data_IF_961708343532
#
_entry.id   IF_961708343532
#
_cell.length_a   1.000
_cell.length_b   1.000
_cell.length_c   1.000
_cell.angle_alpha   90.00
_cell.angle_beta   90.00
_cell.angle_gamma   90.00
#
_symmetry.space_group_name_H-M   'P 1'
#
loop_
_entity.id
_entity.type
_entity.pdbx_description
1 polymer ?
#
# COMPACT_ATOMS: atom_id res chain seq x y z
N UNK A 1 -8.07 17.37 -32.11
CA UNK A 1 -7.63 15.89 -32.18
C UNK A 1 -6.74 15.87 -30.95
N UNK A 2 -7.50 15.97 -29.76
CA UNK A 2 -6.68 15.57 -28.45
C UNK A 2 -6.80 14.68 -27.23
N UNK A 3 -8.21 13.47 -27.35
CA UNK A 3 -8.31 12.57 -26.31
C UNK A 3 -7.41 11.20 -26.90
N UNK A 4 -6.66 10.88 -27.94
CA UNK A 4 -5.58 9.87 -27.63
C UNK A 4 -4.62 10.20 -26.95
N UNK A 5 -4.08 11.44 -26.73
CA UNK A 5 -2.87 11.82 -25.47
C UNK A 5 -3.26 11.36 -24.05
N UNK A 6 -4.31 11.71 -23.78
CA UNK A 6 -5.00 11.63 -22.51
C UNK A 6 -5.17 10.44 -21.96
N UNK A 7 -5.80 9.53 -22.83
CA UNK A 7 -5.89 8.28 -22.82
C UNK A 7 -4.49 7.28 -23.28
N UNK A 8 -3.39 7.37 -23.81
CA UNK A 8 -1.91 7.31 -23.51
C UNK A 8 -1.31 7.58 -21.70
N UNK A 9 -1.74 9.03 -21.88
CA UNK A 9 -1.11 8.91 -20.10
C UNK A 9 -1.80 8.29 -19.23
N UNK A 10 -3.24 7.94 -19.23
CA UNK A 10 -4.14 7.18 -18.14
C UNK A 10 -3.65 5.81 -18.54
N UNK A 11 -3.08 5.76 -19.09
CA UNK A 11 -2.62 3.83 -19.43
C UNK A 11 -1.19 3.98 -18.88
N UNK A 12 -0.26 4.80 -19.09
CA UNK A 12 1.12 4.53 -18.35
C UNK A 12 0.80 4.78 -16.96
N UNK A 13 -0.34 5.96 -16.15
CA UNK A 13 -0.20 5.95 -14.87
C UNK A 13 -0.59 4.60 -14.73
N UNK A 14 -2.03 4.01 -15.36
CA UNK A 14 -2.19 2.20 -14.53
C UNK A 14 -0.87 1.16 -15.03
N UNK A 15 -0.56 1.48 -15.82
CA UNK A 15 1.02 0.85 -15.96
C UNK A 15 1.84 0.52 -14.70
N UNK A 16 2.37 1.78 -13.71
CA UNK A 16 2.93 1.90 -13.06
C UNK A 16 2.63 1.75 -12.00
N UNK A 17 0.93 2.11 -11.91
CA UNK A 17 0.41 1.76 -10.33
C UNK A 17 0.35 0.47 -10.26
N UNK A 18 0.45 -0.32 -11.22
CA UNK A 18 0.03 -2.12 -11.10
C UNK A 18 1.83 -2.61 -11.40
N UNK A 19 2.87 -1.95 -11.98
CA UNK A 19 4.12 -2.59 -12.04
C UNK A 19 4.85 -2.69 -10.33
N UNK A 20 4.54 -1.39 -10.17
CA UNK A 20 5.05 -1.16 -8.49
C UNK A 20 4.24 -1.42 -7.16
N UNK A 21 2.63 -1.61 -7.45
CA UNK A 21 2.06 -2.21 -6.59
C UNK A 21 1.61 -1.18 -5.73
N UNK A 22 1.38 0.09 -5.85
CA UNK A 22 1.29 1.21 -5.73
C UNK A 22 -0.38 1.06 -4.80
N UNK A 23 -1.25 0.40 -5.70
CA UNK A 23 -2.51 0.35 -4.73
C UNK A 23 -2.52 -0.62 -3.34
N UNK A 24 -1.32 -1.97 -3.55
CA UNK A 24 -1.80 -2.62 -2.11
C UNK A 24 -0.67 -1.96 -1.41
N UNK A 25 0.31 -0.76 -1.52
CA UNK A 25 1.57 -0.70 -0.91
C UNK A 25 0.93 0.76 0.04
N UNK A 26 -0.24 1.62 -0.77
CA UNK A 26 -1.00 2.27 -0.10
C UNK A 26 -2.26 1.80 0.79
N UNK A 27 -2.57 0.66 0.42
CA UNK A 27 -3.73 0.49 1.37
C UNK A 27 -2.96 -0.40 2.43
N UNK A 28 -1.93 -1.10 2.88
CA UNK A 28 -1.09 -1.53 3.83
C UNK A 28 -0.78 -0.32 4.44
N UNK A 29 -0.62 0.75 4.18
CA UNK A 29 -0.21 1.98 4.68
C UNK A 29 -1.46 2.60 5.61
N UNK A 30 -2.66 2.46 4.87
CA UNK A 30 -3.70 3.04 5.33
C UNK A 30 -4.17 2.04 6.44
N UNK A 31 -4.59 0.54 5.98
CA UNK A 31 -4.44 -0.32 7.40
C UNK A 31 -3.66 -0.25 8.37
N UNK A 32 -2.62 -0.42 8.34
CA UNK A 32 -1.67 0.52 9.60
C UNK A 32 -1.88 1.21 10.42
N UNK A 33 -2.10 2.65 9.90
CA UNK A 33 -2.81 3.78 10.32
C UNK A 33 -4.13 3.77 11.04
N UNK A 34 -4.76 2.89 10.44
CA UNK A 34 -6.45 2.76 11.11
C UNK A 34 -5.90 1.51 12.49
N UNK A 35 -5.12 1.05 12.26
CA UNK A 35 -4.95 -0.49 13.47
C UNK A 35 -3.92 0.57 14.79
N UNK A 36 -2.66 1.27 14.20
CA UNK A 36 -2.09 1.96 15.17
C UNK A 36 -2.51 3.08 16.24
N UNK A 37 -3.23 3.75 15.01
CA UNK A 37 -4.26 5.25 15.68
C UNK A 37 -3.02 6.27 15.86
N UNK A 38 -1.96 6.21 15.03
CA UNK A 38 -0.45 6.76 15.99
C UNK A 38 -0.76 8.61 16.15
N UNK A 39 -0.24 9.25 16.92
CA UNK A 39 -0.79 10.86 17.20
C UNK A 39 -0.45 11.57 16.20
N UNK A 40 1.05 11.34 15.57
CA UNK A 40 1.62 12.04 14.03
C UNK A 40 1.14 10.54 12.99
N UNK A 41 0.77 10.92 11.86
CA UNK A 41 0.06 9.80 10.75
C UNK A 41 1.62 10.11 10.02
N UNK A 42 2.20 11.21 9.80
CA UNK A 42 3.00 11.60 8.76
C UNK A 42 4.61 10.89 9.32
N UNK A 43 4.52 11.22 10.67
CA UNK A 43 5.92 10.34 10.96
C UNK A 43 6.05 9.01 10.87
N UNK A 44 5.06 8.50 11.13
CA UNK A 44 4.46 6.42 11.30
C UNK A 44 4.81 6.18 9.95
N UNK A 45 4.00 7.34 8.90
CA UNK A 45 4.09 6.79 7.55
C UNK A 45 5.22 6.68 6.88
N UNK A 46 6.45 7.71 7.23
CA UNK A 46 7.91 7.51 6.83
C UNK A 46 7.98 6.39 7.11
N UNK A 47 8.43 6.37 8.70
CA UNK A 47 9.28 4.96 8.97
C UNK A 47 8.23 3.56 8.34
N UNK A 48 7.21 3.89 8.26
CA UNK A 48 6.71 2.54 7.67
C UNK A 48 7.21 2.25 6.29
N UNK A 49 7.74 3.01 5.48
CA UNK A 49 8.30 3.20 4.22
C UNK A 49 9.50 2.98 4.34
N UNK A 50 10.13 3.72 5.26
CA UNK A 50 11.43 3.01 5.36
C UNK A 50 11.80 1.80 5.99
N UNK A 51 11.06 1.39 6.28
CA UNK A 51 11.01 -0.05 7.03
C UNK A 51 10.37 -0.97 5.60
N UNK A 52 9.99 -1.30 4.90
CA UNK A 52 9.43 -1.31 3.97
C UNK A 52 10.59 -1.50 2.41
N UNK A 53 11.26 -0.10 2.68
CA UNK A 53 12.52 -0.11 1.74
C UNK A 53 13.67 -1.04 2.42
N UNK A 54 14.54 -1.20 3.40
CA UNK A 54 14.83 -2.09 4.00
C UNK A 54 14.23 -3.48 3.54
N UNK A 55 13.55 -4.06 3.99
CA UNK A 55 12.39 -4.77 3.63
C UNK A 55 12.89 -5.47 2.24
N UNK A 56 12.21 -4.74 1.70
CA UNK A 56 12.57 -4.95 0.37
C UNK A 56 14.30 -5.17 -0.31
N UNK A 57 15.45 -4.96 0.55
CA UNK A 57 16.88 -4.93 0.13
C UNK A 57 17.31 -6.37 0.66
N UNK A 58 16.20 -6.64 1.78
CA UNK A 58 16.13 -8.37 2.05
C UNK A 58 15.72 -9.09 2.28
N UNK A 59 14.36 -9.53 1.74
CA UNK A 59 14.19 -10.60 1.16
C UNK A 59 12.81 -10.77 0.95
N UNK A 60 12.36 -11.69 -0.50
CA UNK A 60 11.06 -12.23 -1.17
C UNK A 60 10.20 -12.88 -0.21
N UNK A 61 10.27 -12.25 1.32
CA UNK A 61 8.97 -13.43 2.32
C UNK A 61 8.04 -12.60 2.73
N UNK A 62 6.60 -11.51 2.30
CA UNK A 62 5.97 -11.42 2.76
C UNK A 62 4.37 -11.87 2.81
N UNK A 63 4.26 -12.90 2.39
CA UNK A 63 2.88 -13.95 2.50
C UNK A 63 2.79 -13.48 3.86
N UNK A 64 2.62 -13.29 4.99
CA UNK A 64 1.73 -12.94 6.00
C UNK A 64 1.10 -12.05 6.26
N UNK A 65 0.61 -10.82 5.52
CA UNK A 65 0.11 -9.56 6.63
C UNK A 65 -1.26 -10.00 5.97
N UNK A 66 -1.94 -10.31 4.76
CA UNK A 66 -3.06 -10.66 4.33
C UNK A 66 -3.67 -11.90 5.10
N UNK A 67 -2.87 -12.74 5.56
CA UNK A 67 -4.34 -13.34 6.76
C UNK A 67 -4.45 -12.58 8.02
N UNK A 68 -3.89 -11.74 8.31
CA UNK A 68 -3.72 -10.86 9.51
C UNK A 68 -5.23 -9.87 9.14
N UNK A 69 -5.47 -9.29 8.13
CA UNK A 69 -6.60 -8.71 8.32
C UNK A 69 -7.65 -9.55 7.79
N UNK A 70 -7.43 -10.68 7.26
CA UNK A 70 -8.91 -11.56 7.06
C UNK A 70 -9.84 -11.65 8.44
N UNK A 71 -8.09 -11.90 9.84
CA UNK A 71 -8.82 -12.02 11.63
C UNK A 71 -9.83 -11.08 11.93
N UNK A 72 -9.01 -9.99 11.32
CA UNK A 72 -9.38 -8.29 12.22
C UNK A 72 -10.67 -7.92 11.39
N UNK A 73 -10.81 -8.25 10.49
CA UNK A 73 -12.27 -7.76 9.87
C UNK A 73 -13.59 -8.82 10.62
N UNK A 74 -13.26 -10.29 10.89
CA UNK A 74 -14.65 -10.92 11.40
C UNK A 74 -14.61 -10.92 12.76
N UNK A 75 -13.83 -10.07 14.00
CA UNK A 75 -14.03 -9.66 14.94
C UNK A 75 -14.59 -8.35 15.42
N UNK A 76 -14.60 -7.37 14.45
CA UNK A 76 -14.86 -6.09 14.62
C UNK A 76 -16.17 -5.83 14.22
N UNK A 77 -16.57 -6.72 13.15
CA UNK A 77 -17.90 -6.63 12.30
C UNK A 77 -19.13 -7.80 12.76
N UNK A 78 -19.46 -8.06 14.07
CA UNK A 78 -20.79 -8.27 14.32
C UNK A 78 -20.86 -8.55 16.02
#
# INVERSE_FOLDING_TARGET
MSSGNEEAQLAQCQAYVQRHNIQQLVKEAIVALCIHKPENPVLFLKEHFDKLNEQRTESLEVVSVILRIHILCCATWM
#
